data_IF_765386470383
#
_entry.id   IF_765386470383
#
_cell.length_a   1.000
_cell.length_b   1.000
_cell.length_c   1.000
_cell.angle_alpha   90.00
_cell.angle_beta   90.00
_cell.angle_gamma   90.00
#
_symmetry.space_group_name_H-M   'P 1'
#
loop_
_entity.id
_entity.type
_entity.pdbx_description
1 polymer ?
#
# COMPACT_ATOMS: atom_id res chain seq x y z
N UNK A 1 13.51 -2.60 -26.12
CA UNK A 1 12.18 -2.71 -27.69
C UNK A 1 13.13 -1.87 -28.99
N UNK A 2 14.64 -1.48 -28.96
CA UNK A 2 14.81 -1.17 -30.14
C UNK A 2 15.85 -2.09 -30.68
N UNK A 3 15.73 -2.78 -31.36
CA UNK A 3 16.37 -4.10 -32.28
C UNK A 3 17.60 -3.75 -33.00
N UNK A 4 17.80 -2.13 -33.02
CA UNK A 4 19.09 -2.05 -33.78
C UNK A 4 20.58 -1.67 -32.96
N UNK A 5 20.21 -1.59 -31.35
CA UNK A 5 21.10 -1.44 -30.35
C UNK A 5 22.56 -3.03 -30.06
N UNK A 6 21.84 -4.10 -30.69
CA UNK A 6 22.28 -5.48 -30.68
C UNK A 6 22.03 -5.93 -28.63
N UNK A 7 21.70 -5.18 -28.25
CA UNK A 7 21.66 -5.85 -26.65
C UNK A 7 20.42 -7.06 -26.46
N UNK A 8 19.43 -7.50 -27.13
CA UNK A 8 18.94 -8.65 -27.33
C UNK A 8 19.92 -9.73 -27.75
N UNK A 9 20.69 -9.15 -28.96
CA UNK A 9 21.55 -10.45 -29.87
C UNK A 9 22.49 -11.14 -29.11
N UNK A 10 23.54 -9.85 -28.04
CA UNK A 10 24.24 -10.35 -26.98
C UNK A 10 23.40 -10.97 -25.76
N UNK A 11 22.60 -11.00 -25.12
CA UNK A 11 21.98 -11.65 -24.65
C UNK A 11 21.37 -13.40 -25.08
N UNK A 12 20.79 -13.47 -26.22
CA UNK A 12 20.42 -14.24 -26.59
C UNK A 12 21.64 -15.19 -27.43
N UNK A 13 22.96 -14.66 -27.92
CA UNK A 13 24.02 -15.44 -28.22
C UNK A 13 24.69 -16.07 -27.08
N UNK A 14 24.97 -15.06 -25.95
CA UNK A 14 25.89 -15.95 -24.67
C UNK A 14 24.63 -16.85 -23.91
N UNK A 15 23.24 -16.46 -23.64
CA UNK A 15 22.86 -17.64 -23.37
C UNK A 15 22.51 -19.09 -24.09
N UNK A 16 22.51 -18.89 -25.30
CA UNK A 16 22.82 -20.12 -26.53
C UNK A 16 23.82 -20.91 -26.43
N UNK A 17 25.00 -19.91 -26.11
CA UNK A 17 26.25 -20.31 -25.85
C UNK A 17 26.75 -21.28 -24.43
N UNK A 18 25.68 -20.59 -23.34
CA UNK A 18 25.93 -21.33 -22.25
C UNK A 18 24.93 -22.62 -22.27
N UNK A 19 23.79 -22.05 -23.04
CA UNK A 19 22.65 -23.31 -23.16
C UNK A 19 23.39 -24.79 -23.76
N UNK A 20 24.18 -24.50 -24.66
CA UNK A 20 24.91 -25.69 -24.78
C UNK A 20 26.17 -26.19 -24.82
N UNK A 21 26.58 -25.89 -23.50
CA UNK A 21 27.59 -26.34 -22.65
C UNK A 21 27.00 -27.29 -21.16
N UNK A 22 25.73 -26.97 -21.36
CA UNK A 22 24.61 -27.44 -20.34
C UNK A 22 23.72 -28.78 -21.06
N UNK A 23 23.82 -28.93 -22.36
CA UNK A 23 22.78 -29.65 -23.07
C UNK A 23 21.37 -29.05 -23.28
N UNK A 24 21.42 -28.03 -22.72
CA UNK A 24 20.07 -27.44 -22.64
C UNK A 24 19.63 -26.55 -24.28
N UNK A 25 18.36 -26.98 -24.58
CA UNK A 25 18.19 -26.85 -25.45
C UNK A 25 18.20 -24.61 -25.92
N UNK A 26 18.71 -24.51 -27.54
CA UNK A 26 18.76 -23.22 -27.57
C UNK A 26 16.94 -22.75 -27.77
N UNK A 27 17.23 -21.28 -27.17
CA UNK A 27 16.11 -20.40 -27.42
C UNK A 27 16.11 -19.40 -28.91
N UNK A 28 15.15 -18.90 -29.24
CA UNK A 28 14.97 -18.33 -30.45
C UNK A 28 15.41 -16.57 -30.43
N UNK A 29 15.53 -15.53 -30.90
CA UNK A 29 15.95 -14.03 -30.47
C UNK A 29 14.33 -13.29 -29.55
N UNK A 30 13.31 -13.98 -30.43
CA UNK A 30 11.78 -13.05 -29.68
C UNK A 30 11.56 -14.01 -28.21
N UNK A 31 11.69 -15.34 -27.93
CA UNK A 31 11.62 -16.07 -27.03
C UNK A 31 12.89 -15.42 -25.58
N UNK A 32 14.03 -15.47 -25.79
CA UNK A 32 15.01 -14.50 -25.34
C UNK A 32 15.04 -13.11 -24.83
N UNK A 33 14.04 -12.66 -25.90
CA UNK A 33 13.74 -10.74 -25.70
C UNK A 33 12.34 -10.77 -25.04
N UNK A 34 11.43 -11.76 -25.00
CA UNK A 34 10.63 -12.08 -24.31
C UNK A 34 10.48 -12.56 -22.67
N UNK A 35 11.37 -13.36 -22.43
CA UNK A 35 11.96 -13.72 -20.93
C UNK A 35 13.15 -12.24 -20.60
N UNK A 36 14.20 -11.91 -21.08
CA UNK A 36 14.93 -11.11 -20.48
C UNK A 36 14.44 -9.74 -20.48
N UNK A 37 13.48 -9.47 -21.29
CA UNK A 37 13.26 -8.23 -21.70
C UNK A 37 11.44 -7.97 -20.51
N UNK A 38 11.10 -9.14 -19.47
CA UNK A 38 9.96 -9.24 -18.89
C UNK A 38 8.46 -8.86 -19.48
N UNK A 39 8.50 -9.19 -20.29
CA UNK A 39 7.40 -8.72 -21.30
C UNK A 39 6.17 -9.42 -21.02
N UNK A 40 4.81 -8.55 -20.47
CA UNK A 40 3.42 -8.84 -20.22
C UNK A 40 3.42 -9.46 -21.63
N UNK A 41 2.46 -10.02 -22.13
CA UNK A 41 1.93 -10.76 -22.98
C UNK A 41 0.33 -9.77 -23.20
N UNK A 42 -0.27 -8.94 -24.15
CA UNK A 42 -0.98 -8.34 -24.17
C UNK A 42 -1.57 -8.10 -25.89
N UNK A 43 -2.75 -8.21 -25.67
CA UNK A 43 -4.21 -8.13 -26.35
C UNK A 43 -5.30 -7.41 -26.69
N UNK A 44 -5.81 -6.56 -27.59
CA UNK A 44 -6.89 -5.53 -27.28
C UNK A 44 -8.16 -6.00 -26.78
N UNK A 45 -8.31 -7.71 -27.42
CA UNK A 45 -9.55 -8.17 -26.91
C UNK A 45 -9.73 -8.36 -25.32
N UNK A 46 -8.48 -8.71 -24.94
CA UNK A 46 -8.67 -8.55 -23.25
C UNK A 46 -8.88 -7.86 -22.69
N UNK A 47 -7.92 -6.68 -23.45
CA UNK A 47 -8.72 -5.39 -22.80
C UNK A 47 -9.32 -4.56 -22.88
N UNK A 48 -9.87 -4.70 -24.44
CA UNK A 48 -11.64 -4.40 -24.38
C UNK A 48 -12.72 -4.94 -23.69
N UNK A 49 -12.58 -6.01 -23.06
CA UNK A 49 -13.30 -7.04 -22.50
C UNK A 49 -13.18 -6.25 -20.65
N UNK A 50 -12.16 -6.51 -20.02
CA UNK A 50 -12.00 -6.06 -18.95
C UNK A 50 -12.39 -4.40 -18.94
N UNK A 51 -12.46 -3.57 -19.79
CA UNK A 51 -12.81 -2.27 -19.39
C UNK A 51 -14.39 -1.94 -19.88
N UNK A 52 -14.64 -2.57 -20.61
CA UNK A 52 -16.45 -3.05 -20.48
C UNK A 52 -16.50 -3.17 -19.21
N UNK A 53 -16.18 -4.29 -18.24
CA UNK A 53 -16.88 -4.46 -17.47
C UNK A 53 -16.18 -3.53 -16.00
N UNK A 54 -15.26 -2.90 -16.33
CA UNK A 54 -15.17 -1.88 -15.11
C UNK A 54 -16.09 -0.81 -15.44
N UNK A 55 -16.21 -0.31 -17.02
CA UNK A 55 -17.32 0.82 -17.30
C UNK A 55 -19.13 -0.14 -16.66
N UNK A 56 -19.13 -1.14 -15.87
CA UNK A 56 -20.40 -1.48 -15.37
C UNK A 56 -20.28 -1.55 -14.12
N UNK A 57 -19.49 -1.44 -13.53
CA UNK A 57 -18.90 -1.57 -12.12
C UNK A 57 -19.10 0.48 -12.24
N UNK A 58 -18.65 1.04 -12.99
CA UNK A 58 -18.55 2.54 -12.81
C UNK A 58 -20.22 3.23 -12.75
N UNK A 59 -20.77 2.31 -13.35
CA UNK A 59 -22.47 3.31 -13.19
C UNK A 59 -23.15 2.37 -12.09
N UNK A 60 -22.92 1.65 -11.31
CA UNK A 60 -22.98 1.15 -10.05
C UNK A 60 -22.56 2.52 -8.87
N UNK A 61 -21.07 2.94 -8.95
CA UNK A 61 -20.55 3.82 -8.24
C UNK A 61 -20.94 4.99 -8.37
N UNK A 62 -21.09 5.36 -9.76
CA UNK A 62 -22.24 6.75 -10.19
C UNK A 62 -23.40 7.07 -9.39
N UNK A 63 -24.48 6.04 -9.88
CA UNK A 63 -25.39 6.24 -9.16
C UNK A 63 -25.64 6.19 -7.32
N UNK A 64 -24.98 5.64 -7.23
CA UNK A 64 -24.70 5.56 -5.31
C UNK A 64 -25.63 4.53 -4.70
N UNK A 65 -25.71 4.46 -3.43
CA UNK A 65 -26.84 3.96 -2.79
C UNK A 65 -26.38 2.26 -3.04
N UNK A 66 -25.85 1.67 -3.83
CA UNK A 66 -25.82 0.19 -3.86
C UNK A 66 -24.96 -0.55 -2.44
N UNK A 67 -25.52 -1.69 -2.55
CA UNK A 67 -24.86 -2.60 -1.38
C UNK A 67 -23.86 -3.36 -2.10
N UNK A 68 -22.88 -3.66 -1.17
CA UNK A 68 -21.18 -4.43 -0.93
C UNK A 68 -21.88 -5.47 -2.17
N UNK A 69 -23.08 -6.26 -2.19
CA UNK A 69 -23.26 -7.37 -2.63
C UNK A 69 -24.03 -6.90 -4.06
N UNK A 70 -24.16 -5.74 -4.80
CA UNK A 70 -24.66 -5.74 -5.88
C UNK A 70 -23.28 -5.35 -7.08
N UNK A 71 -21.97 -5.11 -6.38
CA UNK A 71 -20.87 -5.04 -7.27
C UNK A 71 -20.01 -6.75 -7.29
N UNK A 72 -19.54 -6.50 -8.39
CA UNK A 72 -18.76 -8.21 -8.95
C UNK A 72 -17.69 -7.58 -9.59
N UNK A 73 -16.58 -8.17 -8.88
CA UNK A 73 -14.95 -8.35 -9.27
C UNK A 73 -15.30 -9.96 -10.45
N UNK A 74 -14.91 -9.37 -11.49
CA UNK A 74 -14.75 -10.54 -12.47
C UNK A 74 -13.33 -10.62 -12.90
N UNK A 75 -13.53 -12.03 -12.84
CA UNK A 75 -12.64 -13.16 -13.16
C UNK A 75 -12.36 -13.66 -14.57
N UNK A 76 -11.41 -13.66 -15.79
CA UNK A 76 -11.91 -13.94 -16.91
C UNK A 76 -10.84 -14.65 -17.91
N UNK A 77 -10.79 -15.75 -18.64
CA UNK A 77 -9.48 -16.39 -19.36
C UNK A 77 -10.49 -16.89 -20.54
N UNK A 78 -10.25 -15.70 -21.86
CA UNK A 78 -10.52 -15.68 -23.06
C UNK A 78 -9.79 -17.22 -23.81
N UNK A 79 -9.08 -17.77 -23.23
CA UNK A 79 -8.29 -19.18 -24.33
C UNK A 79 -9.29 -20.35 -23.73
N UNK A 80 -9.59 -20.35 -22.29
CA UNK A 80 -10.96 -20.96 -22.02
C UNK A 80 -12.72 -20.75 -21.97
N UNK A 81 -12.85 -19.54 -22.44
CA UNK A 81 -14.20 -18.58 -22.39
C UNK A 81 -14.48 -19.08 -21.00
N UNK A 82 -13.79 -18.33 -20.00
CA UNK A 82 -14.66 -19.07 -18.50
C UNK A 82 -14.52 -17.63 -18.08
N UNK A 83 -15.55 -17.09 -17.62
CA UNK A 83 -15.92 -15.78 -16.98
C UNK A 83 -16.31 -16.53 -15.55
N UNK A 84 -15.72 -15.98 -14.45
CA UNK A 84 -16.46 -16.04 -13.27
C UNK A 84 -16.19 -14.83 -12.50
N UNK A 85 -17.44 -14.41 -11.51
CA UNK A 85 -17.59 -13.01 -11.16
C UNK A 85 -18.05 -13.73 -9.55
N UNK A 86 -17.45 -12.68 -8.47
CA UNK A 86 -17.68 -12.47 -7.20
C UNK A 86 -17.63 -11.76 -6.57
N UNK A 87 -18.62 -11.86 -5.83
CA UNK A 87 -19.04 -10.51 -4.40
C UNK A 87 -17.43 -10.02 -4.12
N UNK A 88 -17.25 -8.61 -3.94
CA UNK A 88 -15.99 -8.24 -3.38
C UNK A 88 -16.10 -8.42 -1.89
N UNK A 89 -14.87 -8.58 -0.97
CA UNK A 89 -14.83 -8.97 0.36
C UNK A 89 -14.48 -7.49 0.84
N UNK A 90 -15.88 -7.45 2.05
CA UNK A 90 -15.40 -6.48 3.07
C UNK A 90 -14.63 -6.30 3.81
N UNK A 91 -14.49 -4.57 3.92
CA UNK A 91 -13.51 -4.30 4.64
C UNK A 91 -13.44 -5.44 5.99
N UNK A 92 -12.11 -5.31 6.82
CA UNK A 92 -12.06 -6.27 8.08
C UNK A 92 -11.92 -5.19 9.10
N UNK A 93 -13.55 -5.34 9.79
CA UNK A 93 -13.41 -4.29 10.71
C UNK A 93 -12.81 -5.25 12.27
N UNK A 94 -12.28 -4.05 12.57
CA UNK A 94 -11.16 -4.16 13.58
C UNK A 94 -12.11 -3.87 15.01
N UNK A 95 -12.15 -4.34 16.19
CA UNK A 95 -13.38 -4.15 17.15
C UNK A 95 -11.88 -3.89 18.28
N UNK A 96 -12.26 -2.48 19.12
CA UNK A 96 -11.46 -2.90 20.65
C UNK A 96 -11.52 -2.02 21.20
N UNK A 97 -12.57 -2.05 22.62
CA UNK A 97 -13.96 -1.83 23.38
C UNK A 97 -15.03 -1.58 22.40
N UNK A 98 -15.42 -0.34 23.02
CA UNK A 98 -16.48 0.18 21.91
C UNK A 98 -15.89 1.30 20.51
N UNK A 99 -14.82 1.26 20.46
CA UNK A 99 -14.33 1.32 19.14
C UNK A 99 -14.50 0.33 17.88
N UNK A 100 -14.88 0.87 16.74
CA UNK A 100 -14.06 -0.21 15.74
C UNK A 100 -14.15 0.64 14.86
N UNK A 101 -13.07 0.02 13.65
CA UNK A 101 -12.56 0.55 12.52
C UNK A 101 -12.11 -0.11 11.52
N UNK A 102 -11.75 0.50 10.19
CA UNK A 102 -11.33 -0.58 8.83
C UNK A 102 -10.40 0.10 8.14
N UNK A 103 -9.74 -0.17 7.27
CA UNK A 103 -9.10 0.26 6.82
C UNK A 103 -8.94 1.33 5.94
N UNK A 104 -10.40 1.80 6.03
CA UNK A 104 -11.32 3.24 5.44
C UNK A 104 -10.91 4.58 6.31
N UNK A 105 -11.20 4.40 7.55
CA UNK A 105 -11.15 4.77 8.51
C UNK A 105 -9.71 5.73 9.29
N UNK A 106 -10.09 6.83 9.45
CA UNK A 106 -8.78 7.56 9.66
C UNK A 106 -9.19 8.57 10.94
N UNK A 107 -8.03 8.61 11.73
CA UNK A 107 -8.16 9.60 13.08
C UNK A 107 -7.23 10.45 12.88
N UNK A 108 -8.58 11.74 13.02
CA UNK A 108 -8.10 12.64 12.87
C UNK A 108 -7.83 13.99 14.05
N UNK A 109 -6.19 14.34 14.28
CA UNK A 109 -5.77 15.22 15.30
C UNK A 109 -6.07 16.25 14.78
N UNK A 110 -6.59 17.20 15.66
CA UNK A 110 -6.28 18.58 15.52
C UNK A 110 -5.76 19.43 16.45
N UNK A 111 -5.02 18.79 17.22
CA UNK A 111 -4.77 19.54 17.82
C UNK A 111 -2.94 19.54 17.65
N UNK A 112 -2.48 20.50 17.76
CA UNK A 112 -0.92 20.47 17.97
C UNK A 112 -0.47 19.80 19.38
N UNK A 113 -0.18 18.73 19.14
CA UNK A 113 0.09 17.68 20.57
C UNK A 113 1.56 17.21 20.56
N UNK A 114 2.21 17.32 21.61
CA UNK A 114 3.34 17.20 22.29
C UNK A 114 3.12 15.02 22.42
N UNK A 115 4.35 14.81 21.93
CA UNK A 115 4.44 13.22 21.96
C UNK A 115 3.76 12.76 22.86
N UNK A 116 3.93 13.21 24.26
CA UNK A 116 3.31 13.08 25.50
C UNK A 116 2.10 12.93 25.15
N UNK A 117 1.25 14.18 24.98
CA UNK A 117 -0.05 13.88 24.59
C UNK A 117 -0.95 13.16 23.67
N UNK A 118 -0.21 12.94 22.88
CA UNK A 118 -0.36 11.60 22.11
C UNK A 118 -0.04 10.35 22.25
N UNK A 119 0.56 9.97 23.26
CA UNK A 119 0.71 8.64 23.71
C UNK A 119 -0.95 8.67 24.83
N UNK A 120 -0.99 10.07 25.24
CA UNK A 120 -2.04 9.58 26.45
C UNK A 120 -3.17 9.67 26.03
N UNK A 121 -3.73 10.36 24.36
CA UNK A 121 -4.45 10.29 23.55
C UNK A 121 -4.83 8.78 23.43
N UNK A 122 -3.87 8.40 22.51
CA UNK A 122 -4.57 6.69 22.62
C UNK A 122 -4.29 5.79 23.59
N UNK A 123 -3.58 6.12 24.89
CA UNK A 123 -4.18 5.50 26.02
C UNK A 123 -5.61 5.27 26.59
N UNK A 124 -5.72 6.74 26.70
CA UNK A 124 -7.93 6.72 26.88
C UNK A 124 -8.35 6.00 26.85
N UNK A 125 -7.96 5.95 25.43
CA UNK A 125 -8.44 4.83 24.02
C UNK A 125 -8.05 3.19 24.72
N UNK A 126 -7.47 3.42 25.34
CA UNK A 126 -6.77 1.64 25.57
C UNK A 126 -5.98 1.13 24.55
N UNK A 127 -5.25 2.01 24.23
CA UNK A 127 -4.23 1.75 23.21
C UNK A 127 -3.12 2.17 23.76
N UNK A 128 -2.01 1.05 23.52
CA UNK A 128 -0.50 1.39 24.42
C UNK A 128 0.52 1.81 22.98
N UNK A 129 0.51 2.71 22.42
CA UNK A 129 1.15 2.83 21.34
C UNK A 129 2.56 3.09 21.58
N UNK A 130 3.57 1.81 21.17
CA UNK A 130 4.75 1.89 21.35
C UNK A 130 5.64 1.94 20.01
N UNK A 131 5.16 2.34 19.05
CA UNK A 131 6.18 2.99 17.96
C UNK A 131 5.38 3.59 16.73
N UNK A 132 5.86 5.28 16.82
CA UNK A 132 5.22 6.11 15.74
C UNK A 132 6.04 6.89 14.99
N UNK A 133 5.49 6.38 13.42
CA UNK A 133 6.58 6.55 12.23
C UNK A 133 5.93 8.22 11.01
N UNK A 134 6.62 8.75 10.98
CA UNK A 134 6.04 9.43 9.66
C UNK A 134 7.25 9.23 8.57
N UNK A 135 6.64 8.84 7.83
CA UNK A 135 7.18 8.08 6.45
C UNK A 135 7.82 7.03 6.64
N UNK A 136 9.24 7.58 6.50
CA UNK A 136 10.22 6.00 6.70
C UNK A 136 10.63 6.61 8.11
N UNK A 137 10.70 7.68 8.27
CA UNK A 137 11.35 8.13 10.14
C UNK A 137 10.42 7.64 10.93
N UNK A 138 11.18 7.35 12.08
CA UNK A 138 10.83 6.92 13.60
C UNK A 138 10.96 7.92 14.56
N UNK A 139 9.98 8.64 14.79
CA UNK A 139 9.22 9.63 15.61
C UNK A 139 9.55 9.48 16.89
N UNK A 140 9.14 8.09 17.47
CA UNK A 140 9.06 7.63 18.69
C UNK A 140 8.98 6.08 18.92
N UNK A 141 9.78 5.21 19.51
CA UNK A 141 9.74 4.08 20.27
C UNK A 141 9.74 3.53 21.22
N UNK A 142 9.33 2.90 21.92
CA UNK A 142 9.15 2.57 23.81
C UNK A 142 10.81 2.03 24.08
N UNK A 143 11.23 1.08 22.60
CA UNK A 143 12.20 0.69 23.22
C UNK A 143 13.40 1.62 23.39
N UNK A 144 13.54 2.54 22.35
CA UNK A 144 14.74 3.53 22.58
C UNK A 144 14.83 4.11 23.88
N UNK A 145 15.77 4.34 24.52
CA UNK A 145 15.38 5.42 25.90
C UNK A 145 15.85 6.84 25.47
N UNK A 146 16.47 6.97 24.45
CA UNK A 146 16.84 8.54 23.81
C UNK A 146 15.09 9.11 23.33
N UNK A 147 14.00 8.25 23.06
CA UNK A 147 13.42 8.61 22.51
C UNK A 147 12.46 9.07 23.40
N UNK A 148 12.71 8.98 25.00
CA UNK A 148 12.05 9.81 25.91
C UNK A 148 12.45 11.21 26.48
N UNK A 149 13.57 11.91 25.59
CA UNK A 149 13.96 12.93 25.43
C UNK A 149 12.97 14.04 24.97
N UNK A 150 12.43 13.33 23.94
CA UNK A 150 11.34 14.21 22.82
C UNK A 150 10.02 14.03 23.40
N UNK A 151 9.70 13.62 24.31
CA UNK A 151 8.31 13.36 25.31
C UNK A 151 7.42 14.71 25.25
N UNK A 152 8.14 15.88 25.43
CA UNK A 152 7.80 17.27 25.64
C UNK A 152 7.43 18.13 24.21
N UNK A 153 8.23 17.61 23.29
CA UNK A 153 8.33 17.82 21.80
C UNK A 153 6.97 17.91 21.02
N UNK A 154 6.41 18.95 20.31
CA UNK A 154 5.52 18.62 19.14
C UNK A 154 5.96 17.83 18.29
N UNK A 155 4.78 16.96 18.12
CA UNK A 155 4.84 15.57 16.88
C UNK A 155 5.49 16.30 15.66
N UNK A 156 4.32 17.79 15.57
CA UNK A 156 5.14 18.38 14.29
C UNK A 156 6.30 18.53 13.98
N UNK A 157 7.43 19.41 15.45
CA UNK A 157 8.60 19.91 15.46
C UNK A 157 9.42 18.42 14.89
N UNK A 158 8.89 16.96 15.63
CA UNK A 158 9.99 16.02 15.48
C UNK A 158 9.91 15.67 14.27
N UNK A 159 8.19 15.78 13.04
CA UNK A 159 8.22 15.44 11.86
C UNK A 159 9.32 16.20 10.87
N UNK A 160 9.10 17.42 11.47
CA UNK A 160 10.03 18.21 10.36
C UNK A 160 11.21 18.27 10.62
N UNK A 161 11.93 17.83 12.02
CA UNK A 161 13.09 17.90 11.83
C UNK A 161 13.49 16.35 11.72
N UNK A 162 13.39 15.18 11.92
CA UNK A 162 13.64 14.09 12.02
C UNK A 162 13.25 13.41 10.43
N UNK A 163 12.07 13.72 10.15
CA UNK A 163 11.47 13.05 9.01
C UNK A 163 12.26 14.17 7.61
N UNK A 164 12.55 15.49 8.08
CA UNK A 164 13.32 16.25 7.33
C UNK A 164 11.58 16.77 6.40
N UNK A 165 10.29 16.67 7.01
CA UNK A 165 9.24 16.90 6.62
C UNK A 165 9.33 18.26 5.39
N UNK A 166 9.43 18.43 4.30
CA UNK A 166 9.20 19.46 3.73
C UNK A 166 7.37 19.81 3.16
N UNK A 167 7.02 20.42 4.11
CA UNK A 167 5.33 20.53 4.45
C UNK A 167 5.18 21.55 3.04
N UNK A 168 4.66 21.19 2.09
CA UNK A 168 3.71 22.27 1.38
C UNK A 168 2.83 23.64 1.46
N UNK A 169 3.02 24.59 1.32
CA UNK A 169 2.28 26.10 1.86
C UNK A 169 0.78 25.34 2.06
N UNK A 170 0.17 24.64 0.70
CA UNK A 170 -1.08 24.04 0.66
C UNK A 170 -1.41 23.20 1.56
N UNK A 171 -0.38 22.46 2.34
CA UNK A 171 -0.80 21.05 3.28
C UNK A 171 -0.53 21.31 4.23
N UNK A 172 -2.15 21.47 5.33
CA UNK A 172 -1.82 21.66 6.54
C UNK A 172 -2.10 20.25 7.83
N UNK A 173 -1.78 19.19 6.97
CA UNK A 173 -1.45 17.84 7.93
C UNK A 173 -0.76 17.22 7.65
N UNK A 174 -0.15 16.36 8.32
CA UNK A 174 0.70 14.98 7.82
C UNK A 174 -0.03 13.72 8.47
N UNK A 175 0.98 12.54 7.78
CA UNK A 175 -0.52 11.13 8.16
C UNK A 175 1.38 10.93 9.31
N UNK A 176 0.65 9.95 10.43
CA UNK A 176 1.65 9.27 10.88
C UNK A 176 1.13 7.95 10.89
N UNK A 177 1.40 6.81 11.13
CA UNK A 177 1.84 5.50 11.19
C UNK A 177 1.75 5.10 13.11
N UNK A 178 0.87 4.29 13.24
CA UNK A 178 1.27 4.04 14.49
C UNK A 178 1.26 2.62 15.09
N UNK A 179 1.96 2.07 15.58
CA UNK A 179 1.92 0.54 16.02
C UNK A 179 1.31 0.85 17.64
N UNK A 180 0.26 -0.37 17.71
CA UNK A 180 -0.41 -0.40 19.11
C UNK A 180 -0.41 -1.90 19.63
N UNK A 181 -0.42 -2.02 21.14
CA UNK A 181 -0.58 -3.24 21.50
C UNK A 181 -2.01 -2.52 22.64
N UNK A 182 -2.82 -3.44 22.72
CA UNK A 182 -3.83 -3.64 23.27
C UNK A 182 -3.51 -4.27 24.92
N UNK A 183 -4.91 -4.08 25.83
CA UNK A 183 -4.81 -3.91 27.38
C UNK A 183 -3.68 -5.38 27.74
N UNK A 184 -4.15 -6.27 26.31
CA UNK A 184 -3.63 -7.83 26.28
C UNK A 184 -2.20 -8.16 25.77
N UNK A 185 -1.50 -7.06 25.64
CA UNK A 185 -0.14 -6.82 25.13
C UNK A 185 -0.30 -7.61 23.54
N UNK A 186 -1.33 -7.39 23.28
CA UNK A 186 -1.58 -7.93 21.38
C UNK A 186 -1.46 -7.22 20.60
N UNK A 187 -0.36 -7.21 19.75
CA UNK A 187 -0.36 -6.52 18.60
C UNK A 187 -2.21 -6.28 17.62
N UNK A 188 -2.51 -4.91 17.54
CA UNK A 188 -3.49 -4.35 17.20
C UNK A 188 -3.23 -3.02 16.01
N UNK A 189 -3.92 -3.51 14.95
CA UNK A 189 -3.88 -2.24 13.52
C UNK A 189 -4.58 -1.33 13.60
N UNK A 190 -4.32 -0.06 13.89
CA UNK A 190 -5.12 1.31 14.01
C UNK A 190 -5.29 2.03 13.21
N UNK A 191 -6.00 2.83 12.94
CA UNK A 191 -6.21 3.47 11.73
C UNK A 191 -4.90 4.59 11.50
N UNK A 192 -5.00 5.14 9.90
CA UNK A 192 -3.77 5.97 10.00
C UNK A 192 -3.97 7.26 10.44
N UNK A 193 -3.34 8.22 11.57
CA UNK A 193 -3.33 9.31 11.92
C UNK A 193 -3.07 10.66 11.15
N UNK A 194 -3.81 11.47 10.90
CA UNK A 194 -3.74 13.01 10.48
C UNK A 194 -3.57 13.88 11.56
N UNK A 195 -2.15 14.33 11.68
CA UNK A 195 -2.45 15.28 12.06
C UNK A 195 -1.88 16.93 12.00
N UNK A 196 -3.28 17.92 11.80
CA UNK A 196 -3.52 19.03 11.46
C UNK A 196 -2.84 19.67 12.53
N UNK A 197 -1.75 20.92 11.66
CA UNK A 197 -1.40 21.61 12.45
C UNK A 197 -1.32 23.10 11.74
N UNK A 198 -2.01 23.62 11.10
CA UNK A 198 -2.09 24.86 10.12
C UNK A 198 -3.61 24.80 9.61
#
# INVERSE_FOLDING_TARGET
DDDTNYHIDLISGLANMRARNYGIPEVEKLKAKFIAGRIIPAIATTTAMATGFVCLELYKVLAGGHKLDDYRNTFANLALPLFVMAEPVGPKVIKHRDLSWTVWDRWIIRENLTLRELLQWFQARGLTAYSISCGQSLLYNSIFPRHRERMDRKVVDLAMEISKLEVPPSRRHFDIVVACEDEEENDIDVPLVSIYFR
#
